data_IF_465265924170
#
_entry.id   IF_465265924170
#
_cell.length_a   1.000
_cell.length_b   1.000
_cell.length_c   1.000
_cell.angle_alpha   90.00
_cell.angle_beta   90.00
_cell.angle_gamma   90.00
#
_symmetry.space_group_name_H-M   'P 1'
#
loop_
_entity.id
_entity.type
_entity.pdbx_description
1 polymer ?
#
# COMPACT_ATOMS: atom_id res chain seq x y z
N UNK A 1 4.39 -43.87 2.64
CA UNK A 1 4.85 -42.43 2.09
C UNK A 1 5.38 -42.35 0.58
N UNK A 2 5.22 -42.29 -0.69
CA UNK A 2 5.22 -42.69 -1.73
C UNK A 2 6.95 -41.13 -2.10
N UNK A 3 7.91 -41.11 -2.87
CA UNK A 3 8.32 -40.22 -3.13
C UNK A 3 8.25 -38.89 -3.72
N UNK A 4 6.65 -39.11 -4.27
CA UNK A 4 6.03 -37.85 -5.04
C UNK A 4 5.59 -37.39 -3.30
N UNK A 5 4.43 -38.08 -2.70
CA UNK A 5 3.80 -37.26 -1.45
C UNK A 5 5.07 -36.19 -0.53
N UNK A 6 6.20 -37.28 -0.30
CA UNK A 6 7.48 -36.44 0.43
C UNK A 6 7.66 -35.03 -0.36
N UNK A 7 7.98 -34.91 -1.80
CA UNK A 7 8.31 -33.89 -2.22
C UNK A 7 7.17 -32.97 -2.46
N UNK A 8 5.70 -33.18 -2.47
CA UNK A 8 4.59 -33.02 -2.06
C UNK A 8 4.83 -31.70 -0.71
N UNK A 9 4.89 -32.61 0.13
CA UNK A 9 5.19 -32.09 1.70
C UNK A 9 6.01 -31.30 1.85
N UNK A 10 6.95 -31.40 1.48
CA UNK A 10 8.12 -30.47 1.51
C UNK A 10 8.19 -28.97 0.62
N UNK A 11 7.52 -29.30 -0.08
CA UNK A 11 7.20 -28.12 -0.90
C UNK A 11 6.59 -27.40 -0.25
N UNK A 12 4.87 -27.91 0.50
CA UNK A 12 3.97 -27.12 1.37
C UNK A 12 5.10 -26.43 2.55
N UNK A 13 5.39 -27.37 3.08
CA UNK A 13 6.31 -26.80 4.20
C UNK A 13 7.19 -25.73 3.85
N UNK A 14 8.08 -25.87 2.53
CA UNK A 14 8.85 -24.67 2.22
C UNK A 14 8.16 -23.14 1.96
N UNK A 15 7.01 -23.62 0.89
CA UNK A 15 6.13 -21.97 1.02
C UNK A 15 5.96 -21.93 2.01
N UNK A 16 4.77 -22.67 3.40
CA UNK A 16 4.14 -22.06 4.49
C UNK A 16 5.50 -21.54 5.24
N UNK A 17 6.59 -21.96 4.97
CA UNK A 17 8.04 -21.48 6.08
C UNK A 17 8.15 -19.76 5.15
N UNK A 18 8.26 -19.74 4.22
CA UNK A 18 8.61 -18.34 3.13
C UNK A 18 7.78 -17.20 3.39
N UNK A 19 6.25 -17.91 3.49
CA UNK A 19 4.84 -17.08 3.97
C UNK A 19 5.61 -16.62 5.30
N UNK A 20 5.08 -17.11 6.20
CA UNK A 20 5.75 -17.06 7.41
C UNK A 20 7.17 -15.54 7.14
N UNK A 21 8.11 -16.08 6.60
CA UNK A 21 8.64 -15.23 6.94
C UNK A 21 8.77 -13.99 6.24
N UNK A 22 8.05 -13.69 5.14
CA UNK A 22 7.67 -12.84 4.35
C UNK A 22 6.88 -11.87 5.49
N UNK A 23 5.65 -12.51 5.70
CA UNK A 23 4.87 -11.93 6.84
C UNK A 23 5.11 -11.18 8.14
N UNK A 24 6.21 -11.87 8.48
CA UNK A 24 6.95 -11.48 9.97
C UNK A 24 8.26 -10.37 9.55
N UNK A 25 8.41 -10.34 8.13
CA UNK A 25 9.66 -9.00 7.96
C UNK A 25 9.20 -7.39 8.00
N UNK A 26 9.94 -6.79 8.85
CA UNK A 26 9.81 -5.63 9.15
C UNK A 26 10.67 -4.92 7.51
N UNK A 27 9.30 -3.94 7.08
CA UNK A 27 10.15 -3.14 5.34
C UNK A 27 10.09 -1.88 5.51
N UNK A 28 11.02 -1.30 4.83
CA UNK A 28 10.72 0.21 4.75
C UNK A 28 9.60 1.07 3.91
N UNK A 29 9.18 2.11 3.82
CA UNK A 29 8.14 2.58 3.06
C UNK A 29 8.96 2.51 1.94
N UNK A 30 8.54 2.32 0.47
CA UNK A 30 9.44 2.14 -0.79
C UNK A 30 9.72 0.51 -1.17
N UNK A 31 9.58 -0.52 -0.24
CA UNK A 31 10.22 -2.01 -0.09
C UNK A 31 9.25 -2.93 -0.13
N UNK A 32 9.22 -3.55 -1.36
CA UNK A 32 8.19 -4.60 -1.72
C UNK A 32 8.43 -6.09 -0.85
N UNK A 33 7.12 -6.35 -0.98
CA UNK A 33 7.16 -7.96 -0.42
C UNK A 33 7.22 -9.16 -0.84
N UNK A 34 8.33 -9.91 -1.44
CA UNK A 34 8.12 -10.76 -2.29
C UNK A 34 7.39 -11.97 -1.70
N UNK A 35 6.50 -12.27 -1.91
CA UNK A 35 5.42 -13.26 -1.43
C UNK A 35 3.86 -13.87 -2.46
N UNK A 36 4.54 -15.23 -2.27
CA UNK A 36 3.45 -15.96 -3.70
C UNK A 36 2.08 -15.27 -3.23
N UNK A 37 0.87 -15.28 -4.05
CA UNK A 37 -0.57 -15.08 -3.80
C UNK A 37 -0.81 -13.70 -3.61
N UNK A 38 0.14 -12.53 -3.16
CA UNK A 38 0.17 -11.19 -2.92
C UNK A 38 0.11 -10.12 -4.11
N UNK A 39 1.23 -10.87 -5.00
CA UNK A 39 0.90 -10.18 -6.16
C UNK A 39 1.25 -9.22 -6.44
N UNK A 40 1.90 -8.58 -7.55
CA UNK A 40 2.44 -7.59 -8.05
C UNK A 40 2.00 -6.01 -7.53
N UNK A 41 2.58 -5.19 -6.96
CA UNK A 41 2.02 -4.24 -6.49
C UNK A 41 1.74 -2.79 -7.59
N UNK A 42 0.94 -2.25 -7.46
CA UNK A 42 0.84 -0.79 -8.37
C UNK A 42 0.51 0.51 -7.86
N UNK A 43 -0.26 0.42 -6.63
CA UNK A 43 -0.59 1.73 -6.11
C UNK A 43 0.16 1.61 -4.46
N UNK A 44 0.32 2.52 -3.94
CA UNK A 44 0.24 2.23 -2.33
C UNK A 44 0.13 3.63 -1.79
N UNK A 45 -0.96 3.56 -0.96
CA UNK A 45 -1.26 5.05 0.38
C UNK A 45 -0.63 4.86 1.84
N UNK A 46 0.34 6.06 1.72
CA UNK A 46 0.73 5.85 2.86
C UNK A 46 -0.12 7.17 3.83
N UNK A 47 -0.38 7.03 4.77
CA UNK A 47 -0.81 7.76 5.95
C UNK A 47 0.11 7.90 7.21
N UNK A 48 0.78 8.98 7.38
CA UNK A 48 1.33 8.79 8.38
C UNK A 48 1.60 10.36 9.43
N UNK A 49 0.48 10.28 10.63
CA UNK A 49 0.64 10.79 11.50
C UNK A 49 1.90 11.07 12.16
N UNK A 50 1.58 12.69 12.85
CA UNK A 50 3.78 12.31 13.62
C UNK A 50 3.47 12.27 15.27
N UNK A 51 2.65 12.13 15.59
CA UNK A 51 2.06 11.35 16.89
C UNK A 51 1.64 9.71 16.99
N UNK A 52 1.66 9.19 15.97
CA UNK A 52 0.53 7.96 15.88
C UNK A 52 1.37 7.01 15.18
N UNK A 53 0.80 5.90 15.40
CA UNK A 53 1.39 4.88 14.15
C UNK A 53 0.20 5.41 12.29
N UNK A 54 0.97 5.27 11.09
CA UNK A 54 0.52 5.67 10.30
C UNK A 54 -0.12 4.56 9.57
N UNK A 55 -0.86 4.03 8.48
CA UNK A 55 -1.16 3.55 7.69
C UNK A 55 -0.75 3.30 6.41
N UNK A 56 -0.47 1.85 5.81
CA UNK A 56 -0.18 1.75 4.36
C UNK A 56 -1.09 1.06 3.58
N UNK A 57 -1.88 1.18 2.47
CA UNK A 57 -2.81 0.42 1.82
C UNK A 57 -1.83 0.40 0.41
N UNK A 58 -1.41 -1.27 0.08
CA UNK A 58 -1.08 -1.48 -1.11
C UNK A 58 -2.13 -2.40 -2.37
N UNK A 59 -2.47 -1.44 -2.99
CA UNK A 59 -3.09 -1.96 -4.22
C UNK A 59 -2.28 -3.37 -5.24
N UNK A 60 -2.71 -4.01 -4.98
CA UNK A 60 -1.70 -5.19 -6.00
C UNK A 60 -2.59 -5.95 -6.80
N UNK A 61 -2.01 -6.33 -8.30
CA UNK A 61 -3.03 -7.23 -8.71
C UNK A 61 -2.24 -8.92 -8.70
N UNK A 62 -3.17 -9.87 -8.38
CA UNK A 62 -3.18 -11.14 -8.58
C UNK A 62 -3.78 -11.93 -10.25
N UNK A 63 -3.45 -12.18 -11.03
CA UNK A 63 -4.27 -12.93 -11.82
C UNK A 63 -5.59 -11.89 -12.02
N UNK A 64 -4.98 -10.72 -12.93
CA UNK A 64 -5.63 -9.39 -13.45
C UNK A 64 -6.96 -9.16 -12.27
N UNK A 65 -6.93 -9.61 -11.63
CA UNK A 65 -7.82 -9.40 -9.76
C UNK A 65 -6.44 -8.22 -9.46
N UNK A 66 -7.79 -6.64 -8.88
CA UNK A 66 -7.30 -5.95 -7.90
C UNK A 66 -7.60 -6.58 -6.81
N UNK A 67 -6.42 -6.73 -5.65
CA UNK A 67 -6.39 -6.91 -3.95
C UNK A 67 -5.78 -5.57 -3.24
N UNK A 68 -6.35 -5.64 -2.32
CA UNK A 68 -5.97 -4.08 -1.22
C UNK A 68 -5.83 -4.73 0.17
N UNK A 69 -4.75 -4.30 0.04
CA UNK A 69 -4.11 -4.88 1.61
C UNK A 69 -3.82 -3.26 2.26
N UNK A 70 -3.71 -3.47 3.70
CA UNK A 70 -3.24 -2.93 4.82
C UNK A 70 -2.34 -3.23 5.98
N UNK A 71 -1.13 -2.16 6.04
CA UNK A 71 -0.12 -2.59 7.15
C UNK A 71 -0.36 -1.23 8.13
N UNK A 72 0.13 -1.50 9.17
CA UNK A 72 0.53 -0.81 10.38
C UNK A 72 1.68 0.23 9.81
N UNK A 73 2.59 1.05 9.71
CA UNK A 73 3.00 1.96 9.29
C UNK A 73 3.59 2.61 10.57
N UNK A 74 5.09 2.75 11.36
CA UNK A 74 5.80 3.54 12.49
C UNK A 74 6.35 5.14 11.74
N UNK A 75 5.54 6.16 11.97
CA UNK A 75 5.70 7.46 11.25
C UNK A 75 7.04 7.87 11.41
N UNK A 76 7.84 7.13 12.53
CA UNK A 76 9.23 7.94 13.04
C UNK A 76 10.20 7.65 12.34
N UNK A 77 10.02 6.55 11.50
CA UNK A 77 11.18 6.04 10.81
C UNK A 77 10.74 5.35 9.38
N UNK A 78 9.69 5.18 9.46
CA UNK A 78 8.41 5.02 7.86
C UNK A 78 8.68 3.31 7.61
N UNK A 79 8.82 3.00 8.51
CA UNK A 79 8.58 1.38 8.78
C UNK A 79 7.38 0.62 8.71
N UNK A 80 7.43 -0.33 7.80
CA UNK A 80 6.07 -1.08 8.29
C UNK A 80 6.21 -2.41 8.72
N UNK A 81 5.39 -2.40 9.69
CA UNK A 81 5.46 -3.62 10.59
C UNK A 81 4.78 -4.60 9.87
N UNK A 82 5.11 -5.91 10.83
CA UNK A 82 4.66 -7.08 10.22
C UNK A 82 3.37 -7.06 10.23
N UNK A 83 2.48 -7.94 9.36
CA UNK A 83 1.19 -7.85 9.30
C UNK A 83 0.82 -7.40 8.44
N UNK A 84 -0.44 -8.20 7.42
CA UNK A 84 -1.03 -7.85 6.11
C UNK A 84 -2.72 -8.08 6.67
N UNK A 85 -3.15 -6.89 6.36
CA UNK A 85 -4.63 -7.35 6.17
C UNK A 85 -5.52 -7.40 5.12
N UNK A 86 -5.73 -8.24 4.60
CA UNK A 86 -6.84 -8.05 2.87
C UNK A 86 -7.80 -7.15 3.57
N UNK A 87 -8.38 -6.50 2.23
CA UNK A 87 -9.06 -5.81 2.46
C UNK A 87 -10.28 -5.81 1.67
N UNK A 88 -11.52 -6.14 2.01
CA UNK A 88 -12.59 -6.31 1.50
C UNK A 88 -13.35 -4.64 0.74
N UNK A 89 -13.47 -4.15 -0.33
CA UNK A 89 -13.74 -3.10 -0.86
C UNK A 89 -14.51 -3.13 -1.81
N UNK A 90 -15.81 -2.46 -2.13
CA UNK A 90 -16.54 -2.40 -2.79
C UNK A 90 -16.08 -1.47 -4.52
N UNK A 91 -16.95 -1.71 -5.47
CA UNK A 91 -16.53 -1.33 -6.83
C UNK A 91 -16.37 -0.04 -6.93
N UNK A 92 -16.33 0.91 -6.26
CA UNK A 92 -16.35 2.52 -5.79
C UNK A 92 -14.43 2.59 -6.24
N UNK A 93 -13.95 1.57 -5.08
CA UNK A 93 -12.43 2.35 -5.04
C UNK A 93 -12.45 1.01 -6.85
N UNK A 94 -13.06 0.47 -7.06
CA UNK A 94 -11.67 -0.04 -8.56
C UNK A 94 -12.03 1.63 -9.48
N UNK A 95 -13.38 2.14 -9.06
CA UNK A 95 -13.76 3.29 -9.89
C UNK A 95 -12.68 4.22 -9.95
N UNK A 96 -12.87 4.50 -8.38
CA UNK A 96 -11.48 5.39 -8.11
C UNK A 96 -10.44 5.17 -8.22
N UNK A 97 -9.97 4.02 -8.61
CA UNK A 97 -8.44 3.64 -9.24
C UNK A 97 -8.61 4.19 -10.52
N UNK A 98 -9.22 3.78 -11.58
CA UNK A 98 -9.05 4.37 -12.97
C UNK A 98 -9.15 5.34 -13.14
N UNK A 99 -10.40 6.15 -12.30
CA UNK A 99 -10.32 7.49 -12.48
C UNK A 99 -9.19 8.28 -11.99
N UNK A 100 -8.21 7.65 -11.41
CA UNK A 100 -7.50 8.22 -10.52
C UNK A 100 -5.71 8.20 -11.12
N UNK A 101 -5.35 7.45 -12.48
CA UNK A 101 -4.79 6.94 -13.31
C UNK A 101 -5.11 7.72 -14.60
N UNK A 102 -6.06 8.88 -14.69
CA UNK A 102 -6.35 9.15 -15.77
C UNK A 102 -5.86 10.96 -15.18
N UNK A 103 -5.56 11.11 -13.83
CA UNK A 103 -5.61 12.40 -13.34
C UNK A 103 -4.47 12.86 -13.91
N UNK A 104 -4.62 14.56 -14.34
CA UNK A 104 -3.56 15.10 -14.44
C UNK A 104 -2.96 15.71 -13.68
N UNK A 105 -1.64 15.65 -12.76
CA UNK A 105 -1.22 16.78 -11.70
C UNK A 105 -0.12 17.43 -11.87
N UNK A 106 -0.45 18.65 -11.67
CA UNK A 106 0.49 19.98 -12.25
C UNK A 106 1.89 19.83 -11.23
N UNK A 107 2.81 19.81 -12.24
CA UNK A 107 3.98 20.54 -10.96
C UNK A 107 4.10 21.28 -10.15
N UNK A 108 4.29 21.12 -8.92
CA UNK A 108 4.02 22.65 -8.05
C UNK A 108 5.87 22.63 -7.67
N UNK A 109 6.56 23.95 -7.94
CA UNK A 109 7.58 24.23 -8.04
C UNK A 109 7.61 25.31 -6.86
N UNK A 110 6.71 26.12 -6.09
CA UNK A 110 6.86 26.77 -5.31
C UNK A 110 7.42 26.24 -3.80
N UNK A 111 8.34 26.71 -3.18
CA UNK A 111 9.38 26.46 -2.09
C UNK A 111 7.87 26.19 -0.78
N UNK A 112 7.52 25.68 -0.60
CA UNK A 112 6.66 25.40 1.05
C UNK A 112 8.03 25.79 1.89
N UNK A 113 7.60 26.60 2.90
CA UNK A 113 8.52 26.14 4.27
C UNK A 113 8.54 24.71 4.75
N UNK A 114 9.97 24.40 4.96
CA UNK A 114 10.43 23.46 5.89
C UNK A 114 10.02 23.39 6.90
N UNK A 115 9.27 22.27 7.51
CA UNK A 115 8.61 22.61 9.00
C UNK A 115 7.59 22.49 9.60
N UNK A 116 6.63 21.98 9.00
CA UNK A 116 5.06 22.26 9.33
C UNK A 116 5.04 21.07 10.54
N UNK A 117 5.20 21.14 12.15
CA UNK A 117 5.10 20.65 13.09
C UNK A 117 3.86 19.52 13.25
N UNK A 118 2.68 20.32 12.62
CA UNK A 118 1.12 19.77 13.03
C UNK A 118 0.74 18.61 11.70
N UNK A 119 1.16 18.27 11.31
CA UNK A 119 0.74 17.28 9.55
C UNK A 119 0.90 16.03 9.60
N UNK A 120 -0.28 15.56 9.49
CA UNK A 120 -0.22 14.77 8.55
C UNK A 120 0.12 14.26 7.71
N UNK A 121 1.51 13.53 7.13
CA UNK A 121 2.16 13.15 6.22
C UNK A 121 0.94 12.02 5.10
N UNK A 122 0.92 12.26 3.87
CA UNK A 122 0.70 11.96 2.66
C UNK A 122 1.35 11.49 1.81
N UNK A 123 1.19 10.38 1.47
CA UNK A 123 2.23 9.87 0.20
C UNK A 123 1.49 8.58 -0.41
N UNK A 124 1.31 8.66 -1.91
CA UNK A 124 0.93 7.87 -3.04
C UNK A 124 2.18 7.33 -3.54
N UNK A 125 2.40 6.51 -4.12
CA UNK A 125 3.36 5.85 -5.18
C UNK A 125 2.59 5.34 -5.80
N UNK A 126 2.42 5.59 -7.01
CA UNK A 126 2.67 4.72 -8.62
C UNK A 126 3.55 3.79 -9.21
N UNK A 127 3.09 2.43 -9.46
CA UNK A 127 4.81 1.77 -9.69
C UNK A 127 4.14 0.61 -11.32
N UNK A 128 4.66 0.84 -11.99
CA UNK A 128 4.74 0.19 -13.47
C UNK A 128 6.03 -0.15 -13.80
N UNK A 129 5.71 -1.63 -13.91
CA UNK A 129 6.78 -2.63 -13.90
C UNK A 129 7.95 -2.32 -12.79
N UNK A 130 9.35 -3.08 -13.58
CA UNK A 130 10.06 -3.04 -12.38
C UNK A 130 10.78 -1.26 -12.15
N UNK A 131 11.21 -0.52 -13.06
CA UNK A 131 11.92 1.07 -13.21
C UNK A 131 10.93 2.19 -13.07
N UNK A 132 9.46 2.25 -13.39
CA UNK A 132 9.00 3.31 -13.17
C UNK A 132 7.91 3.51 -12.13
N UNK A 133 8.28 4.82 -11.19
CA UNK A 133 7.72 4.86 -10.25
C UNK A 133 6.82 6.53 -10.34
N UNK A 134 6.00 7.07 -9.98
CA UNK A 134 5.12 8.31 -9.52
C UNK A 134 5.40 8.35 -8.05
N UNK A 135 5.74 9.44 -6.93
CA UNK A 135 5.39 9.39 -6.01
C UNK A 135 5.33 11.10 -5.92
N UNK A 136 4.29 11.06 -4.98
CA UNK A 136 4.07 12.49 -4.83
C UNK A 136 3.51 11.84 -2.86
N UNK A 137 4.36 13.58 -2.73
CA UNK A 137 3.73 13.50 -0.82
C UNK A 137 2.93 14.99 -1.21
N UNK A 138 2.12 15.21 0.68
CA UNK A 138 1.78 16.41 0.96
C UNK A 138 1.67 16.14 2.38
N UNK A 139 1.33 17.32 3.15
CA UNK A 139 0.88 17.61 4.38
C UNK A 139 -0.59 18.19 4.15
N UNK A 140 -1.11 18.77 5.46
CA UNK A 140 -2.51 19.54 5.84
C UNK A 140 -2.67 20.22 4.54
N UNK A 141 -1.74 20.87 4.05
CA UNK A 141 -1.87 22.10 3.08
C UNK A 141 -0.97 21.26 1.75
N UNK A 142 -1.93 20.87 1.15
CA UNK A 142 -1.39 20.57 -0.36
C UNK A 142 -1.59 20.95 -1.67
N UNK A 143 -0.83 21.29 -2.45
CA UNK A 143 -1.46 22.46 -3.77
C UNK A 143 -2.88 22.48 -4.29
N UNK A 144 -3.68 23.36 -4.35
CA UNK A 144 -4.49 23.70 -4.22
C UNK A 144 -5.25 23.41 -5.96
N UNK A 145 -3.86 23.03 -6.93
CA UNK A 145 -4.42 22.73 -8.10
C UNK A 145 -4.30 21.01 -8.16
N UNK A 146 -3.98 20.10 -7.03
CA UNK A 146 -4.31 19.24 -7.27
C UNK A 146 -5.51 18.52 -6.34
N UNK A 147 -6.25 19.20 -6.18
CA UNK A 147 -7.99 19.12 -5.69
C UNK A 147 -9.10 18.20 -6.35
N UNK A 148 -8.43 17.64 -7.57
CA UNK A 148 -9.13 16.69 -7.93
C UNK A 148 -8.91 15.14 -7.53
N UNK A 149 -7.31 14.98 -7.87
CA UNK A 149 -6.73 13.88 -7.35
C UNK A 149 -6.62 13.87 -6.17
N UNK A 150 -6.40 14.64 -5.21
CA UNK A 150 -6.93 15.01 -3.76
C UNK A 150 -8.14 14.09 -3.45
N UNK A 151 -8.66 14.51 -4.05
CA UNK A 151 -10.36 14.24 -3.53
C UNK A 151 -10.62 12.66 -4.07
N UNK A 152 -10.08 12.37 -5.32
CA UNK A 152 -9.88 10.92 -5.60
C UNK A 152 -9.14 9.78 -3.87
N UNK A 153 -8.22 10.17 -3.69
CA UNK A 153 -7.41 9.61 -2.69
C UNK A 153 -7.86 9.71 -1.44
N UNK A 154 -8.59 11.15 -0.89
CA UNK A 154 -9.32 11.45 0.42
C UNK A 154 -10.64 10.26 0.33
N UNK A 155 -11.58 10.19 -0.57
CA UNK A 155 -12.64 9.01 -0.80
C UNK A 155 -11.90 7.81 -0.88
N UNK A 156 -11.18 7.58 -1.74
CA UNK A 156 -10.66 5.62 -1.16
C UNK A 156 -10.21 5.81 -0.33
N UNK A 157 -9.51 6.66 0.49
CA UNK A 157 -9.19 6.49 2.17
C UNK A 157 -10.22 6.50 3.13
N UNK A 158 -11.29 7.22 3.30
CA UNK A 158 -12.28 7.17 3.81
C UNK A 158 -13.16 5.44 3.59
N UNK A 159 -13.04 4.98 2.02
CA UNK A 159 -13.64 3.73 2.23
C UNK A 159 -13.07 2.96 2.27
N UNK A 160 -11.85 2.48 2.33
CA UNK A 160 -11.00 1.88 2.93
C UNK A 160 -11.19 1.87 4.55
N UNK A 161 -11.02 2.88 5.02
CA UNK A 161 -11.24 2.69 6.58
C UNK A 161 -12.14 2.55 6.81
N UNK A 162 -13.26 2.33 6.44
CA UNK A 162 -14.82 1.82 6.75
C UNK A 162 -15.07 0.27 6.27
N UNK A 163 -13.74 0.01 5.28
CA UNK A 163 -13.86 -1.72 4.79
C UNK A 163 -13.46 -2.70 5.93
N UNK A 164 -13.93 -3.97 5.61
CA UNK A 164 -13.99 -5.11 6.35
C UNK A 164 -12.45 -5.49 6.14
N UNK A 165 -11.76 -5.73 7.19
CA UNK A 165 -10.70 -6.51 6.93
C UNK A 165 -10.42 -7.95 7.79
N UNK A 166 -8.98 -8.67 7.06
CA UNK A 166 -9.27 -10.27 7.34
C UNK A 166 -7.74 -9.98 7.20
N UNK A 167 -7.04 -11.08 8.44
CA UNK A 167 -6.46 -11.12 8.79
C UNK A 167 -5.58 -12.14 7.70
N UNK A 168 -4.55 -12.03 7.03
CA UNK A 168 -3.55 -13.52 6.08
C UNK A 168 -3.27 -14.21 7.35
N UNK A 169 -3.46 -15.39 7.18
CA UNK A 169 -3.00 -16.92 7.70
C UNK A 169 -1.57 -17.01 7.07
N UNK A 170 -0.94 -16.80 8.29
CA UNK A 170 0.67 -17.27 7.87
C UNK A 170 1.22 -18.31 7.96
#
# INVERSE_FOLDING_TARGET
MNKEEKKRIRREMEERESRRQALSKVRRIGEDISLSGVGLIRLQIFVCPSFSNGECWDFRYIDNEMNVYKSVVLSENGTIQPGYMKVHYGEKVTKLLSKLESIKVPVFTKQAPIGTLDGTIYRVRFISGSENEVSMSWNSNPPENWSEFLTCIYEMLEMLRSAKLTELEA
#
